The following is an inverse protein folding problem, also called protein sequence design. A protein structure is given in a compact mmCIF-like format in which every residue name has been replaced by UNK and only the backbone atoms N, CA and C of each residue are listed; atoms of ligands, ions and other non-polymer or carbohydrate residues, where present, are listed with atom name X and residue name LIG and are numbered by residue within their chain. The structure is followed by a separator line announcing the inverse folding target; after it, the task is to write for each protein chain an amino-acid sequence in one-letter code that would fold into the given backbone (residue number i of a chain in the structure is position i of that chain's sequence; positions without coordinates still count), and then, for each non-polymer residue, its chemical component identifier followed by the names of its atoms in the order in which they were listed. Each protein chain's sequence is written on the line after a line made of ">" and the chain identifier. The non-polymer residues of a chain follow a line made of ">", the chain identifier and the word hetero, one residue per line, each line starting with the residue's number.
data_IF_070500970245
#
_entry.id   IF_070500970245
#
_cell.length_a   1.000
_cell.length_b   1.000
_cell.length_c   1.000
_cell.angle_alpha   90.00
_cell.angle_beta   90.00
_cell.angle_gamma   90.00
#
_symmetry.space_group_name_H-M   'P 1'
#
loop_
_entity.id
_entity.type
_entity.pdbx_description
1 polymer ?
#
# COMPACT_ATOMS: atom_id res chain seq x y z
N UNK A 1 -1.19 3.46 31.85
CA UNK A 1 -1.22 3.56 30.49
C UNK A 1 -0.29 2.92 29.59
N UNK A 2 -0.41 1.56 28.76
CA UNK A 2 0.46 1.36 28.23
C UNK A 2 0.35 1.50 26.66
N UNK A 3 1.67 2.42 25.81
CA UNK A 3 1.35 2.63 24.78
C UNK A 3 1.22 1.47 24.01
N UNK A 4 -0.22 1.16 23.29
CA UNK A 4 0.18 0.06 22.18
C UNK A 4 0.57 0.98 21.28
N UNK A 5 1.75 0.44 20.88
CA UNK A 5 2.68 1.06 19.74
C UNK A 5 1.86 0.19 18.84
N UNK A 6 1.02 0.86 18.25
CA UNK A 6 0.47 -0.05 16.57
C UNK A 6 1.36 -0.77 15.84
N UNK A 7 1.03 -1.74 16.34
CA UNK A 7 2.38 -3.12 15.28
C UNK A 7 1.92 -2.99 13.56
N UNK A 8 2.22 -1.79 13.33
CA UNK A 8 1.01 -1.55 11.86
C UNK A 8 1.67 -0.24 10.69
N UNK A 9 2.10 -0.80 9.77
CA UNK A 9 2.85 0.41 8.39
C UNK A 9 1.29 0.86 7.85
N UNK A 10 1.22 1.66 7.51
CA UNK A 10 0.31 2.18 6.68
C UNK A 10 0.23 2.85 5.71
N UNK A 11 -0.49 2.07 5.01
CA UNK A 11 -0.15 2.46 2.95
C UNK A 11 -1.61 3.16 2.60
N UNK A 12 -1.03 4.35 1.80
CA UNK A 12 -1.92 5.02 1.09
C UNK A 12 -1.97 4.91 -0.36
N UNK A 13 -2.88 5.18 -0.58
CA UNK A 13 -2.92 5.42 -2.29
C UNK A 13 -3.19 6.73 -2.30
N UNK A 14 -2.16 7.32 -3.79
CA UNK A 14 -2.34 8.23 -4.37
C UNK A 14 -2.61 8.59 -6.00
N UNK A 15 -3.57 9.60 -6.20
CA UNK A 15 -4.24 9.93 -7.20
C UNK A 15 -2.96 11.06 -7.69
N UNK A 16 -2.82 11.25 -9.03
CA UNK A 16 -2.27 12.68 -9.62
C UNK A 16 -2.64 12.74 -11.14
N UNK A 17 -3.49 14.24 -10.90
CA UNK A 17 -4.15 14.47 -11.94
C UNK A 17 -3.35 15.25 -12.67
N UNK A 18 -3.41 15.79 -13.67
CA UNK A 18 -2.50 16.86 -14.28
C UNK A 18 -3.48 17.71 -15.63
N UNK A 19 -3.15 18.95 -15.97
CA UNK A 19 -3.68 19.95 -16.71
C UNK A 19 -2.55 19.74 -16.94
N UNK A 20 -1.81 19.81 -18.02
CA UNK A 20 -0.41 20.64 -18.24
C UNK A 20 -0.78 21.98 -18.91
N UNK A 21 -2.19 22.28 -19.70
CA UNK A 21 -2.35 23.14 -20.45
C UNK A 21 -2.44 24.54 -19.46
N UNK A 22 -3.01 24.28 -18.59
CA UNK A 22 -3.46 25.11 -17.65
C UNK A 22 -2.20 25.32 -16.21
N UNK A 23 -1.05 24.35 -16.10
CA UNK A 23 -0.13 24.11 -15.28
C UNK A 23 -0.85 23.56 -13.79
N UNK A 24 -1.87 22.91 -13.99
CA UNK A 24 -2.51 22.50 -12.33
C UNK A 24 -2.09 20.57 -12.03
N UNK A 25 -1.85 20.80 -11.53
CA UNK A 25 -1.39 19.06 -10.28
C UNK A 25 -2.16 19.38 -9.42
N UNK A 26 -2.90 18.01 -8.91
CA UNK A 26 -3.80 18.14 -8.14
C UNK A 26 -3.20 16.40 -7.41
N UNK A 27 -2.90 16.58 -6.05
CA UNK A 27 -2.51 15.26 -5.52
C UNK A 27 -3.39 14.84 -4.56
N UNK A 28 -4.12 13.70 -4.61
CA UNK A 28 -4.69 13.18 -3.83
C UNK A 28 -4.67 11.75 -3.12
N UNK A 29 -4.94 11.74 -1.74
CA UNK A 29 -4.11 11.19 -1.02
C UNK A 29 -5.49 10.30 -0.10
N UNK A 30 -5.62 8.98 -0.46
CA UNK A 30 -6.58 8.29 0.51
C UNK A 30 -5.98 8.04 1.67
N UNK A 31 -7.66 7.73 2.47
CA UNK A 31 -7.02 7.19 3.90
C UNK A 31 -6.14 5.73 4.05
N UNK A 32 -5.29 6.04 4.91
CA UNK A 32 -4.24 4.62 4.83
C UNK A 32 -5.07 3.62 5.82
N UNK A 33 -4.49 2.75 4.57
CA UNK A 33 -4.86 0.92 5.13
C UNK A 33 -4.06 0.46 6.44
N UNK A 34 -4.46 -0.12 6.99
CA UNK A 34 -3.19 -0.66 8.20
C UNK A 34 -3.08 -2.03 7.75
N UNK A 35 -1.82 -2.02 7.08
CA UNK A 35 -1.06 -3.41 7.03
C UNK A 35 -0.26 -4.28 8.19
N UNK A 36 -0.38 -5.46 8.85
CA UNK A 36 0.40 -5.73 10.18
C UNK A 36 1.67 -5.83 9.59
N UNK A 37 2.30 -5.72 10.44
CA UNK A 37 3.86 -5.45 10.20
C UNK A 37 4.79 -6.41 9.90
N UNK A 38 4.42 -7.83 10.14
CA UNK A 38 4.76 -8.83 9.82
C UNK A 38 5.09 -9.36 8.16
N UNK A 39 4.08 -8.71 7.28
CA UNK A 39 3.98 -8.51 6.20
C UNK A 39 4.56 -7.93 5.62
N UNK A 40 5.40 -6.07 6.14
CA UNK A 40 6.30 -5.75 6.12
C UNK A 40 7.81 -6.31 6.16
N UNK A 41 8.04 -7.24 7.40
CA UNK A 41 9.47 -7.78 7.30
C UNK A 41 9.30 -8.68 6.71
N UNK A 42 8.45 -9.99 6.15
CA UNK A 42 8.54 -10.78 4.65
C UNK A 42 9.14 -9.88 3.51
N UNK A 43 8.53 -8.97 3.44
CA UNK A 43 8.86 -8.11 2.41
C UNK A 43 10.11 -7.80 2.34
N UNK A 44 10.98 -7.31 3.63
CA UNK A 44 12.28 -6.89 3.94
C UNK A 44 13.20 -8.48 3.40
N UNK A 45 12.85 -9.65 4.26
CA UNK A 45 13.26 -10.74 4.04
C UNK A 45 13.49 -11.66 2.51
N UNK A 46 12.16 -10.81 2.24
CA UNK A 46 12.25 -11.10 0.30
C UNK A 46 13.20 -10.60 -0.67
N UNK A 47 13.81 -9.51 0.07
CA UNK A 47 14.10 -8.11 -0.53
C UNK A 47 15.65 -8.65 -0.59
N UNK A 48 16.42 -8.44 -1.59
CA UNK A 48 18.00 -9.41 -2.13
C UNK A 48 18.80 -8.54 -1.29
N UNK A 49 20.36 -8.59 -0.82
CA UNK A 49 21.19 -7.66 0.51
C UNK A 49 21.41 -6.52 -0.95
N UNK A 50 21.42 -7.05 -2.11
CA UNK A 50 22.38 -6.25 -2.92
C UNK A 50 21.12 -5.45 -3.75
N UNK A 51 19.87 -5.25 -3.64
CA UNK A 51 18.83 -4.76 -4.16
C UNK A 51 18.86 -3.05 -4.15
N UNK A 52 19.03 -2.21 -5.29
CA UNK A 52 19.83 -0.67 -5.39
C UNK A 52 19.11 0.07 -4.91
N UNK A 53 17.60 -0.20 -4.82
CA UNK A 53 16.93 0.66 -4.56
C UNK A 53 16.15 0.28 -2.96
N UNK A 54 17.15 -0.24 -1.79
CA UNK A 54 16.44 -0.80 -0.31
C UNK A 54 15.97 0.70 0.36
N UNK A 55 16.70 1.78 -0.24
CA UNK A 55 16.70 3.06 0.50
C UNK A 55 15.64 3.61 0.69
N UNK A 56 14.72 2.78 -0.91
CA UNK A 56 13.23 3.72 -0.74
C UNK A 56 12.12 2.67 -0.49
N UNK A 57 12.60 1.26 -0.59
CA UNK A 57 11.62 0.56 -0.52
C UNK A 57 11.78 -1.18 -0.44
N UNK A 58 11.09 -2.24 -0.42
CA UNK A 58 11.70 -3.62 -1.00
C UNK A 58 11.19 -4.03 -2.17
N UNK A 59 11.60 -4.99 -2.43
CA UNK A 59 11.95 -5.55 -3.83
C UNK A 59 10.08 -6.45 -4.12
N UNK A 60 9.58 -6.84 -3.18
CA UNK A 60 8.64 -7.57 -3.15
C UNK A 60 7.53 -6.64 -2.75
N UNK A 61 6.23 -6.98 -3.15
CA UNK A 61 4.66 -5.91 -2.68
C UNK A 61 3.73 -6.32 -2.09
N UNK A 62 3.11 -5.59 -0.93
CA UNK A 62 2.40 -6.22 -0.06
C UNK A 62 1.02 -7.61 -1.03
N UNK A 63 0.66 -6.73 -1.59
CA UNK A 63 -0.02 -7.80 -2.96
C UNK A 63 0.82 -9.22 -2.99
N UNK A 64 1.86 -9.13 -3.16
CA UNK A 64 2.63 -10.15 -4.10
C UNK A 64 2.89 -11.27 -2.37
N UNK A 65 3.14 -10.71 -1.43
CA UNK A 65 3.29 -11.19 0.29
C UNK A 65 2.13 -11.76 0.33
N UNK A 66 0.90 -10.92 0.27
CA UNK A 66 -0.51 -11.84 0.90
C UNK A 66 -0.65 -12.88 0.11
N UNK A 67 -0.72 -12.83 -1.64
CA UNK A 67 -1.37 -13.62 -2.34
C UNK A 67 0.18 -14.91 -2.06
N UNK A 68 0.94 -15.37 -1.20
CA UNK A 68 1.69 -15.85 -1.56
C UNK A 68 1.32 -16.85 0.12
N UNK A 69 0.38 -16.47 0.90
CA UNK A 69 -0.13 -17.05 2.07
C UNK A 69 -1.66 -17.05 1.79
N UNK A 70 -2.08 -16.69 0.96
CA UNK A 70 -3.90 -16.25 1.13
C UNK A 70 -3.89 -16.51 -0.85
N UNK A 71 -3.79 -17.83 -1.14
CA UNK A 71 -4.08 -18.12 -2.49
C UNK A 71 -5.38 -17.52 -3.25
N UNK A 72 -6.14 -17.56 -2.37
CA UNK A 72 -7.68 -17.03 -2.93
C UNK A 72 -7.84 -15.28 -3.02
N UNK A 73 -6.48 -14.36 -2.62
CA UNK A 73 -6.34 -13.32 -2.71
C UNK A 73 -5.47 -12.79 -3.55
N UNK A 74 -5.92 -11.90 -5.17
CA UNK A 74 -5.42 -11.56 -6.02
C UNK A 74 -4.66 -10.82 -5.97
N UNK A 75 -3.34 -10.75 -5.95
CA UNK A 75 -2.42 -9.31 -5.41
C UNK A 75 -2.73 -7.98 -5.85
N UNK A 76 -3.64 -7.95 -6.77
CA UNK A 76 -3.72 -6.31 -6.80
C UNK A 76 -5.61 -5.93 -6.14
N UNK A 77 -5.82 -6.77 -5.87
CA UNK A 77 -7.12 -6.94 -4.86
C UNK A 77 -6.64 -6.83 -3.40
N UNK A 78 -5.89 -7.15 -2.96
CA UNK A 78 -5.14 -7.11 -1.44
C UNK A 78 -5.68 -5.52 -0.79
N UNK A 79 -6.05 -4.94 -1.35
CA UNK A 79 -6.68 -3.72 -0.34
C UNK A 79 -8.46 -3.77 0.33
N UNK A 80 -8.86 -4.70 -0.15
CA UNK A 80 -9.97 -5.22 -0.03
C UNK A 80 -9.98 -6.30 1.08
N UNK A 81 -9.25 -7.27 1.11
CA UNK A 81 -8.58 -8.07 2.29
C UNK A 81 -8.37 -7.37 3.33
N UNK A 82 -7.46 -6.31 3.36
CA UNK A 82 -7.14 -5.49 4.08
C UNK A 82 -8.58 -4.26 5.04
N UNK A 83 -8.91 -3.54 4.08
CA UNK A 83 -9.54 -2.86 4.31
C UNK A 83 -11.01 -3.22 4.52
N UNK A 84 -11.84 -4.02 3.62
CA UNK A 84 -12.79 -4.63 3.40
C UNK A 84 -13.77 -3.35 2.34
N UNK A 85 -13.04 -2.58 1.95
CA UNK A 85 -12.83 -1.71 0.22
C UNK A 85 -12.25 -1.95 -0.83
N UNK A 86 -13.10 -1.93 -1.71
CA UNK A 86 -12.37 -2.42 -2.76
C UNK A 86 -11.35 -1.30 -3.17
N UNK A 87 -9.86 -1.52 -4.22
CA UNK A 87 -9.41 -0.43 -4.40
C UNK A 87 -10.07 0.84 -5.10
N UNK A 88 -10.94 0.40 -6.18
CA UNK A 88 -11.36 1.21 -7.14
C UNK A 88 -12.88 2.58 -5.90
N UNK A 89 -13.85 1.66 -4.87
CA UNK A 89 -14.21 2.42 -4.03
C UNK A 89 -13.13 3.43 -3.04
N UNK A 90 -12.19 2.47 -2.89
CA UNK A 90 -11.00 4.04 -2.14
C UNK A 90 -10.92 5.17 -3.07
N UNK A 91 -10.27 4.83 -4.35
CA UNK A 91 -9.99 6.16 -5.12
C UNK A 91 -11.19 6.50 -5.25
N UNK A 92 -12.59 6.21 -5.83
CA UNK A 92 -13.74 6.74 -5.99
C UNK A 92 -13.93 8.18 -4.77
N UNK A 93 -13.92 7.57 -3.42
CA UNK A 93 -13.43 8.17 -2.69
C UNK A 93 -13.22 9.25 -2.02
N UNK A 94 -12.22 9.88 -2.67
CA UNK A 94 -10.64 10.78 -3.01
C UNK A 94 -11.78 11.77 -4.26
N UNK A 95 -12.46 11.24 -5.45
CA UNK A 95 -12.33 11.86 -6.40
C UNK A 95 -13.96 12.29 -6.58
N UNK A 96 -14.68 12.22 -5.51
CA UNK A 96 -16.57 12.63 -5.19
C UNK A 96 -16.29 13.75 -4.40
#
# INVERSE_FOLDING_TARGET
>A
MSKVIANTLRIALTAFLSDPLNSIELHLFTQAIPIPIEYVYQARDRTPTDYPLKWSGCMVTVGEILHSQLLFVNPEDWHEMMSRTSRRDIIYGVMA
#
